data_IF_712797349447
#
_entry.id   IF_712797349447
#
_cell.length_a   1.000
_cell.length_b   1.000
_cell.length_c   1.000
_cell.angle_alpha   90.00
_cell.angle_beta   90.00
_cell.angle_gamma   90.00
#
_symmetry.space_group_name_H-M   'P 1'
#
loop_
_entity.id
_entity.type
_entity.pdbx_description
1 polymer ?
#
# COMPACT_ATOMS: atom_id res chain seq x y z
N UNK A 1 -8.79 -15.49 24.50
CA UNK A 1 -8.77 -14.10 24.01
C UNK A 1 -9.19 -13.63 25.21
N UNK A 2 -7.96 -12.62 25.84
CA UNK A 2 -8.49 -12.09 27.05
C UNK A 2 -9.70 -11.24 27.22
N UNK A 3 -10.98 -10.82 27.91
CA UNK A 3 -12.26 -10.79 27.87
C UNK A 3 -11.80 -8.95 28.09
N UNK A 4 -10.87 -8.58 27.13
CA UNK A 4 -10.20 -6.87 27.12
C UNK A 4 -10.03 -6.44 28.36
N UNK A 5 -9.50 -7.25 29.35
CA UNK A 5 -9.86 -6.67 30.60
C UNK A 5 -7.69 -5.97 30.43
N UNK A 6 -7.67 -4.62 30.70
CA UNK A 6 -6.20 -3.99 30.84
C UNK A 6 -5.72 -4.99 31.76
N UNK A 7 -3.89 -5.11 31.37
CA UNK A 7 -3.09 -5.60 32.37
C UNK A 7 -1.58 -4.67 32.27
N UNK A 8 -1.74 -3.97 33.39
CA UNK A 8 -0.85 -3.42 34.26
C UNK A 8 0.83 -3.56 33.38
N UNK A 9 1.46 -2.23 32.98
CA UNK A 9 2.75 -2.70 32.08
C UNK A 9 2.06 -3.82 31.04
N UNK A 10 1.25 -3.69 30.18
CA UNK A 10 1.14 -4.55 29.00
C UNK A 10 1.55 -3.51 27.81
N UNK A 11 2.29 -3.51 26.74
CA UNK A 11 2.79 -2.97 25.94
C UNK A 11 1.33 -2.99 24.92
N UNK A 12 0.30 -4.10 25.22
CA UNK A 12 -0.70 -3.94 24.07
C UNK A 12 -1.99 -3.95 25.10
N UNK A 13 -1.94 -3.28 26.08
CA UNK A 13 -3.15 -2.79 26.76
C UNK A 13 -3.63 -4.38 27.70
N UNK A 14 -3.92 -5.15 26.71
CA UNK A 14 -4.42 -6.41 27.18
C UNK A 14 -3.25 -7.66 27.18
N UNK A 15 -3.33 -8.39 27.53
CA UNK A 15 -3.05 -10.01 27.23
C UNK A 15 -3.35 -10.27 25.77
N UNK A 16 -2.17 -10.29 24.67
CA UNK A 16 -2.25 -10.77 23.70
C UNK A 16 -2.85 -12.12 23.18
N UNK A 17 -3.25 -11.93 21.60
CA UNK A 17 -3.66 -14.03 21.66
C UNK A 17 -2.34 -14.82 20.89
N UNK A 18 -2.14 -15.53 21.32
CA UNK A 18 -0.72 -16.27 21.00
C UNK A 18 -0.87 -17.06 19.85
N UNK A 19 -2.43 -17.64 19.37
CA UNK A 19 -2.72 -18.39 18.43
C UNK A 19 -2.76 -17.22 17.17
N UNK A 20 -3.41 -16.63 16.86
CA UNK A 20 -3.76 -15.68 15.82
C UNK A 20 -2.62 -15.08 15.18
N UNK A 21 -1.63 -14.67 15.64
CA UNK A 21 -0.79 -13.93 15.32
C UNK A 21 -0.20 -14.95 14.60
N UNK A 22 0.29 -16.20 14.96
CA UNK A 22 0.55 -17.36 14.07
C UNK A 22 0.01 -17.93 12.85
N UNK A 23 -1.66 -18.26 12.76
CA UNK A 23 -2.04 -17.93 11.61
C UNK A 23 -2.21 -17.26 10.58
N UNK A 24 -1.94 -15.89 10.78
CA UNK A 24 -1.64 -14.68 9.84
C UNK A 24 -0.01 -14.97 9.22
N UNK A 25 0.77 -14.78 10.56
CA UNK A 25 2.30 -15.15 9.66
C UNK A 25 2.63 -16.28 8.64
N UNK A 26 1.88 -17.30 9.23
CA UNK A 26 1.70 -18.31 7.93
C UNK A 26 0.69 -18.42 7.05
N UNK A 27 -0.17 -17.34 6.84
CA UNK A 27 -1.11 -17.09 5.55
C UNK A 27 -0.10 -15.87 4.85
N UNK A 28 0.46 -15.12 5.33
CA UNK A 28 1.04 -14.07 4.82
C UNK A 28 2.46 -14.72 4.45
N UNK A 29 3.18 -15.60 4.60
CA UNK A 29 3.97 -16.72 4.39
C UNK A 29 4.05 -17.27 2.98
N UNK A 30 3.27 -18.06 3.35
CA UNK A 30 1.99 -18.72 2.10
C UNK A 30 1.85 -17.95 0.46
N UNK A 31 1.11 -16.06 1.30
CA UNK A 31 0.73 -14.84 0.30
C UNK A 31 2.51 -14.73 -0.27
N UNK A 32 3.57 -14.05 0.23
CA UNK A 32 4.70 -14.33 0.29
C UNK A 32 5.69 -15.26 -0.93
N UNK A 33 5.41 -16.21 -0.74
CA UNK A 33 5.74 -17.26 -1.54
C UNK A 33 5.05 -17.48 -3.16
N UNK A 34 3.85 -17.24 -2.80
CA UNK A 34 3.39 -17.02 -4.16
C UNK A 34 3.25 -15.60 -5.25
N UNK A 35 3.42 -14.72 -4.61
CA UNK A 35 4.07 -13.06 -4.90
C UNK A 35 5.30 -13.51 -5.54
N UNK A 36 6.50 -14.03 -4.58
CA UNK A 36 7.89 -13.89 -5.29
C UNK A 36 7.95 -14.78 -6.43
N UNK A 37 6.96 -16.06 -6.34
CA UNK A 37 7.21 -17.09 -6.96
C UNK A 37 6.81 -16.31 -8.84
N UNK A 38 5.63 -15.18 -8.80
CA UNK A 38 4.95 -14.59 -9.94
C UNK A 38 5.55 -13.66 -10.21
N UNK A 39 6.73 -13.06 -9.50
CA UNK A 39 7.38 -11.76 -9.81
C UNK A 39 8.40 -12.44 -10.50
N UNK A 40 8.80 -13.46 -10.42
CA UNK A 40 9.99 -14.23 -11.19
C UNK A 40 9.50 -15.09 -12.29
N UNK A 41 8.35 -15.79 -12.31
CA UNK A 41 7.53 -16.60 -13.60
C UNK A 41 6.86 -15.44 -14.58
N UNK A 42 6.71 -14.07 -13.94
CA UNK A 42 6.25 -13.68 -15.14
C UNK A 42 7.12 -12.05 -15.46
N UNK A 43 8.54 -12.48 -14.82
CA UNK A 43 9.53 -10.87 -15.12
C UNK A 43 9.14 -9.65 -14.39
N UNK A 44 8.19 -9.82 -13.58
CA UNK A 44 7.26 -8.43 -13.45
C UNK A 44 7.41 -7.71 -11.73
N UNK A 45 8.42 -7.99 -11.41
CA UNK A 45 9.06 -7.00 -9.75
C UNK A 45 8.75 -5.73 -10.11
N UNK A 46 8.98 -4.85 -11.57
CA UNK A 46 8.54 -3.15 -11.41
C UNK A 46 7.52 -3.37 -11.29
N UNK A 47 5.89 -3.82 -11.70
CA UNK A 47 4.84 -3.47 -11.69
C UNK A 47 4.35 -4.05 -9.90
N UNK A 48 4.68 -5.00 -9.93
CA UNK A 48 4.15 -6.17 -9.02
C UNK A 48 4.87 -6.39 -7.57
N UNK A 49 5.86 -5.91 -7.52
CA UNK A 49 7.31 -5.78 -6.25
C UNK A 49 7.37 -5.31 -5.18
N UNK A 50 6.23 -4.58 -5.14
CA UNK A 50 5.62 -4.33 -3.66
C UNK A 50 4.87 -4.90 -3.09
N UNK A 51 4.06 -6.31 -3.68
CA UNK A 51 3.46 -7.06 -2.84
C UNK A 51 4.03 -8.17 -2.26
N UNK A 52 4.97 -8.89 -2.67
CA UNK A 52 6.00 -9.85 -2.24
C UNK A 52 6.62 -8.79 -0.88
N UNK A 53 7.30 -8.30 -1.09
CA UNK A 53 7.63 -6.74 -0.24
C UNK A 53 6.57 -7.02 1.26
N UNK A 54 5.34 -6.39 1.11
CA UNK A 54 4.69 -6.03 1.55
C UNK A 54 3.93 -7.57 2.85
N UNK A 55 3.60 -8.60 1.97
CA UNK A 55 3.54 -10.31 2.34
C UNK A 55 4.62 -10.77 3.56
N UNK A 56 5.89 -10.37 3.03
CA UNK A 56 7.35 -10.67 3.67
C UNK A 56 7.34 -9.87 4.86
N UNK A 57 7.00 -8.24 4.63
CA UNK A 57 7.25 -7.55 5.96
C UNK A 57 5.94 -8.02 6.77
N UNK A 58 4.62 -8.37 6.58
CA UNK A 58 3.51 -8.92 7.06
C UNK A 58 4.13 -10.15 8.20
N UNK A 59 4.24 -10.96 7.27
CA UNK A 59 5.22 -12.08 7.53
C UNK A 59 6.30 -12.02 9.05
N UNK A 60 6.26 -11.16 8.90
CA UNK A 60 8.03 -11.05 9.87
C UNK A 60 6.97 -9.84 10.65
N UNK A 61 6.20 -9.34 10.85
CA UNK A 61 5.55 -8.23 11.34
C UNK A 61 4.51 -9.28 13.05
N UNK A 62 4.37 -10.58 11.96
CA UNK A 62 3.12 -11.33 12.78
C UNK A 62 3.73 -11.86 13.58
N UNK A 63 5.20 -12.42 12.89
CA UNK A 63 5.70 -13.51 13.86
C UNK A 63 6.76 -12.77 15.06
N UNK A 64 6.94 -11.28 14.96
CA UNK A 64 7.27 -10.96 15.87
C UNK A 64 6.35 -10.77 17.14
N UNK A 65 5.01 -10.54 16.61
CA UNK A 65 3.80 -9.94 17.44
C UNK A 65 3.69 -11.51 18.15
N UNK A 66 3.59 -12.62 17.60
CA UNK A 66 3.69 -13.67 17.78
C UNK A 66 4.68 -13.83 19.61
N UNK A 67 6.20 -13.71 19.30
CA UNK A 67 6.92 -13.58 20.20
C UNK A 67 6.42 -12.03 21.42
N UNK A 68 5.55 -11.37 21.12
CA UNK A 68 5.02 -10.48 21.46
C UNK A 68 4.02 -10.58 22.78
N UNK A 69 3.44 -11.52 22.26
CA UNK A 69 2.21 -12.37 22.66
C UNK A 69 2.61 -13.40 23.71
N UNK A 70 3.93 -14.02 23.88
CA UNK A 70 4.77 -14.69 25.23
C UNK A 70 5.11 -13.37 26.01
N UNK A 71 5.99 -12.59 25.47
CA UNK A 71 6.62 -11.56 25.99
C UNK A 71 5.70 -10.01 25.91
N UNK A 72 5.18 -9.83 26.61
CA UNK A 72 4.57 -8.61 26.24
C UNK A 72 4.57 -7.30 27.52
N UNK A 73 5.08 -8.22 28.63
CA UNK A 73 5.40 -7.45 30.04
C UNK A 73 6.63 -6.14 29.61
N UNK A 74 6.24 -4.89 29.96
CA UNK A 74 7.43 -4.33 29.98
C UNK A 74 8.10 -3.70 31.48
N UNK A 75 9.00 -4.43 31.06
CA UNK A 75 10.20 -3.87 32.67
C UNK A 75 11.32 -2.76 32.39
N UNK A 76 11.44 -1.89 33.02
CA UNK A 76 12.69 -0.73 32.88
C UNK A 76 13.92 -1.52 32.10
N UNK A 77 14.09 -2.35 33.25
CA UNK A 77 15.33 -3.41 32.80
C UNK A 77 15.65 -3.98 31.90
N UNK A 78 14.06 -4.16 30.65
CA UNK A 78 14.81 -5.36 30.14
C UNK A 78 13.95 -4.93 28.99
N UNK A 79 14.63 -3.63 28.00
CA UNK A 79 14.28 -3.44 26.60
C UNK A 79 13.53 -3.69 25.33
N UNK A 80 13.80 -5.41 25.54
CA UNK A 80 13.84 -5.80 24.36
C UNK A 80 12.68 -6.36 23.55
N UNK A 81 11.45 -6.41 25.17
CA UNK A 81 9.96 -6.62 24.47
C UNK A 81 9.29 -5.39 23.65
N UNK A 82 9.58 -4.15 24.21
CA UNK A 82 9.20 -2.87 23.65
C UNK A 82 10.10 -3.01 22.47
N UNK A 83 11.25 -3.33 22.31
CA UNK A 83 11.89 -3.58 20.79
C UNK A 83 10.75 -3.92 19.60
N UNK A 84 10.78 -4.91 20.18
CA UNK A 84 10.11 -6.27 19.60
C UNK A 84 8.47 -5.95 18.96
N UNK A 85 7.79 -5.00 19.74
CA UNK A 85 6.50 -4.75 19.84
C UNK A 85 6.71 -3.94 18.47
N UNK A 86 7.55 -2.58 18.56
CA UNK A 86 8.10 -1.32 17.81
C UNK A 86 8.01 -1.62 16.57
N UNK A 87 8.77 -2.93 16.15
CA UNK A 87 9.18 -3.65 15.29
C UNK A 87 8.09 -4.81 14.54
N UNK A 88 7.04 -4.84 15.51
CA UNK A 88 6.28 -5.64 15.06
C UNK A 88 5.07 -4.77 14.27
N UNK A 89 4.97 -3.50 14.94
CA UNK A 89 3.85 -2.59 14.81
C UNK A 89 4.11 -1.92 13.69
N UNK A 90 5.50 -1.74 13.55
CA UNK A 90 6.40 -0.97 11.84
C UNK A 90 6.18 -2.03 11.01
N UNK A 91 6.54 -2.94 10.71
CA UNK A 91 6.10 -3.85 9.60
C UNK A 91 4.93 -4.17 9.11
N UNK A 92 3.97 -4.09 10.12
CA UNK A 92 2.34 -4.28 10.15
C UNK A 92 2.01 -2.78 9.22
N UNK A 93 2.06 -2.06 9.62
CA UNK A 93 1.57 -0.79 9.72
C UNK A 93 1.83 0.21 8.50
N UNK A 94 3.14 0.08 7.69
CA UNK A 94 3.81 0.39 6.56
C UNK A 94 3.37 -0.67 5.31
N UNK A 95 2.76 -1.69 5.85
CA UNK A 95 2.47 -2.42 4.03
C UNK A 95 1.27 -1.94 3.43
N UNK A 96 0.09 -1.63 4.46
CA UNK A 96 -0.99 -0.99 3.26
C UNK A 96 -0.85 0.49 2.42
N UNK A 97 -0.38 1.48 3.14
CA UNK A 97 0.35 2.39 2.24
C UNK A 97 1.03 2.16 0.76
N UNK A 98 2.21 1.50 1.16
CA UNK A 98 2.70 0.14 -0.13
C UNK A 98 1.68 0.07 -0.74
N UNK A 99 0.65 -0.85 0.09
CA UNK A 99 -0.18 -2.09 -1.29
C UNK A 99 -0.89 -0.93 -2.48
N UNK A 100 -1.35 0.19 -1.54
CA UNK A 100 -2.08 1.34 -1.69
C UNK A 100 -1.19 2.11 -3.06
N UNK A 101 0.51 2.40 -2.78
CA UNK A 101 0.94 2.75 -3.76
C UNK A 101 1.05 1.70 -5.33
N UNK A 102 0.90 0.47 -5.11
CA UNK A 102 0.90 -0.85 -5.73
C UNK A 102 -0.21 -0.63 -6.52
N UNK A 103 -0.98 -0.24 -5.86
CA UNK A 103 -2.63 0.03 -6.81
C UNK A 103 -2.74 1.41 -7.50
N UNK A 104 -1.66 2.12 -7.61
CA UNK A 104 -1.49 3.42 -8.17
C UNK A 104 -0.63 3.40 -9.04
N UNK A 105 0.49 2.30 -9.11
CA UNK A 105 0.91 1.25 -10.19
C UNK A 105 0.63 0.48 -11.24
N UNK A 106 -0.60 -0.09 -10.28
CA UNK A 106 -1.28 -0.76 -11.98
C UNK A 106 -2.72 0.02 -12.42
N UNK A 107 -2.88 1.36 -11.77
CA UNK A 107 -3.85 2.05 -12.40
C UNK A 107 -3.14 3.32 -13.36
N UNK A 108 -1.73 3.70 -13.59
CA UNK A 108 -0.71 4.59 -14.35
C UNK A 108 -0.67 3.41 -15.23
N UNK A 109 0.00 2.11 -15.78
CA UNK A 109 -0.18 1.11 -16.44
C UNK A 109 -1.47 0.49 -16.73
N UNK A 110 -2.58 0.67 -16.73
CA UNK A 110 -3.54 0.90 -17.38
C UNK A 110 -4.13 2.02 -18.27
N UNK A 111 -3.77 3.28 -17.45
CA UNK A 111 -3.33 4.21 -18.38
C UNK A 111 -2.26 4.58 -19.79
N UNK A 112 -1.41 3.75 -19.21
CA UNK A 112 -0.10 3.58 -20.03
C UNK A 112 -1.18 2.85 -21.43
N UNK A 113 -1.48 1.33 -21.39
CA UNK A 113 -2.36 0.61 -22.31
C UNK A 113 -3.52 1.24 -22.78
N UNK A 114 -4.02 2.23 -22.58
CA UNK A 114 -5.35 2.72 -23.28
C UNK A 114 -5.15 4.13 -22.65
N UNK A 115 -4.28 5.01 -23.45
CA UNK A 115 -3.85 6.41 -23.10
C UNK A 115 -5.13 7.40 -23.51
N UNK A 116 -6.00 6.98 -24.50
CA UNK A 116 -7.27 7.80 -25.31
C UNK A 116 -8.13 7.67 -23.97
N UNK A 117 -8.48 6.72 -23.32
CA UNK A 117 -9.43 6.78 -22.50
C UNK A 117 -8.70 7.82 -20.33
N UNK A 118 -7.22 7.69 -20.39
CA UNK A 118 -6.57 8.28 -19.55
C UNK A 118 -7.59 9.71 -19.29
N UNK A 119 -7.61 9.58 -18.07
CA UNK A 119 -8.15 11.16 -17.67
C UNK A 119 -7.03 12.16 -17.30
N UNK A 120 -5.76 11.35 -16.78
CA UNK A 120 -4.64 12.17 -16.64
C UNK A 120 -3.38 11.23 -17.45
N UNK A 121 -2.19 12.00 -17.55
CA UNK A 121 -1.17 11.23 -18.25
C UNK A 121 -0.60 10.18 -16.97
N UNK A 122 -0.39 8.75 -17.53
CA UNK A 122 0.00 7.95 -16.75
C UNK A 122 0.96 8.26 -15.34
N UNK A 123 2.17 8.99 -15.96
CA UNK A 123 3.89 9.52 -15.15
C UNK A 123 2.93 10.37 -14.51
N UNK A 124 2.16 11.49 -14.04
CA UNK A 124 1.81 12.41 -13.28
C UNK A 124 1.16 11.56 -12.25
N UNK A 125 0.31 10.23 -12.30
CA UNK A 125 -0.24 9.57 -10.97
C UNK A 125 0.87 8.99 -10.18
N UNK A 126 1.99 8.13 -10.50
CA UNK A 126 2.55 7.72 -10.20
C UNK A 126 3.32 8.90 -9.35
N UNK A 127 3.63 9.91 -9.48
CA UNK A 127 4.54 11.08 -9.68
C UNK A 127 3.47 11.42 -8.25
N UNK A 128 2.70 12.30 -8.98
CA UNK A 128 1.92 12.99 -8.11
C UNK A 128 1.25 12.08 -6.83
N UNK A 129 0.62 10.97 -6.91
CA UNK A 129 0.23 10.11 -5.14
C UNK A 129 1.02 9.32 -4.64
N UNK A 130 2.23 8.87 -5.47
CA UNK A 130 3.76 8.67 -4.61
C UNK A 130 4.26 10.07 -3.62
N UNK A 131 4.00 11.07 -4.57
CA UNK A 131 4.42 12.20 -3.26
C UNK A 131 3.94 12.50 -2.16
N UNK A 132 2.20 12.41 -2.82
CA UNK A 132 0.92 12.81 -1.69
C UNK A 132 1.58 11.60 -0.38
N UNK A 133 1.39 10.29 -0.37
CA UNK A 133 1.61 9.27 0.18
C UNK A 133 3.10 9.67 1.03
N UNK A 134 4.49 9.72 0.67
CA UNK A 134 5.27 9.93 1.05
C UNK A 134 4.99 11.22 2.07
N UNK A 135 4.29 12.45 1.46
CA UNK A 135 3.76 13.32 2.66
C UNK A 135 3.24 12.73 3.71
N UNK A 136 1.60 11.68 3.27
CA UNK A 136 1.55 11.50 4.61
C UNK A 136 2.21 10.15 5.52
N UNK A 137 2.54 9.54 4.79
CA UNK A 137 3.49 8.60 6.10
C UNK A 137 4.08 9.45 6.36
N UNK A 138 5.07 10.91 5.88
CA UNK A 138 6.16 11.16 7.15
C UNK A 138 5.34 11.99 8.25
N UNK A 139 3.99 12.47 7.93
CA UNK A 139 3.03 13.14 8.80
C UNK A 139 2.72 12.21 9.51
N UNK A 140 2.03 11.09 9.34
CA UNK A 140 1.70 10.08 10.16
C UNK A 140 3.11 9.42 11.08
N UNK A 141 4.51 9.10 10.49
CA UNK A 141 5.61 8.58 11.28
C UNK A 141 5.76 9.60 12.47
N UNK A 142 5.68 10.90 12.38
CA UNK A 142 6.22 11.99 13.30
C UNK A 142 4.74 12.09 14.19
N UNK A 143 4.00 11.96 13.81
CA UNK A 143 2.62 11.79 14.31
C UNK A 143 3.16 10.87 15.59
N UNK A 144 3.07 9.38 15.33
CA UNK A 144 2.83 8.18 16.04
C UNK A 144 4.13 8.74 17.13
N UNK A 145 5.61 8.79 16.87
CA UNK A 145 6.99 8.58 17.28
C UNK A 145 6.41 9.91 18.28
N UNK A 146 5.87 11.25 17.93
CA UNK A 146 5.53 12.66 19.56
C UNK A 146 4.56 11.82 20.11
N UNK A 147 4.09 11.70 19.70
CA UNK A 147 2.16 10.58 20.73
C UNK A 147 2.53 9.36 21.36
N UNK A 148 3.81 9.06 20.71
CA UNK A 148 3.93 7.69 21.60
C UNK A 148 5.51 7.75 22.43
N UNK A 149 6.15 9.09 22.78
CA UNK A 149 7.40 9.24 23.28
C UNK A 149 6.91 10.11 24.45
N UNK A 150 6.74 9.24 25.14
CA UNK A 150 6.80 9.57 27.31
C UNK A 150 7.33 10.53 28.07
N UNK A 151 8.97 10.99 26.40
CA UNK A 151 9.79 11.76 27.54
C UNK A 151 9.42 12.76 26.82
N UNK A 152 8.58 12.91 25.82
CA UNK A 152 7.53 14.56 25.57
C UNK A 152 6.32 15.18 26.16
N UNK A 153 6.48 16.53 25.86
CA UNK A 153 5.59 17.30 26.82
C UNK A 153 4.54 16.98 26.59
N UNK A 154 3.21 17.69 27.00
CA UNK A 154 2.09 16.72 27.16
C UNK A 154 1.05 17.45 25.76
N UNK A 155 2.01 18.55 25.78
CA UNK A 155 1.54 19.96 24.09
C UNK A 155 2.06 18.54 23.00
N UNK A 156 3.18 18.41 23.00
CA UNK A 156 4.18 17.52 22.01
C UNK A 156 3.45 16.40 21.86
N UNK A 157 2.73 15.97 23.18
CA UNK A 157 1.78 14.53 22.83
C UNK A 157 0.82 14.90 22.00
N UNK A 158 0.04 15.88 22.24
CA UNK A 158 -1.45 16.24 21.36
C UNK A 158 -0.82 16.72 20.31
N UNK A 159 -0.10 17.38 20.02
CA UNK A 159 0.32 17.68 18.47
C UNK A 159 0.84 16.38 17.75
N UNK A 160 1.24 15.28 18.11
CA UNK A 160 1.64 14.48 17.48
C UNK A 160 0.25 13.27 17.15
N UNK A 161 -0.70 13.80 18.24
CA UNK A 161 -2.07 12.97 18.16
C UNK A 161 -2.89 13.91 16.78
N UNK A 162 -2.92 14.72 17.08
CA UNK A 162 -3.53 15.69 15.97
C UNK A 162 -2.78 15.41 14.52
N UNK A 163 -1.23 15.19 14.22
CA UNK A 163 -0.62 15.05 13.31
C UNK A 163 -0.98 13.58 12.58
N UNK A 164 -1.01 12.56 13.93
CA UNK A 164 -1.50 11.00 13.15
C UNK A 164 -3.30 11.08 12.45
N UNK A 165 -3.81 11.43 13.61
CA UNK A 165 -5.09 12.04 12.75
C UNK A 165 -5.54 12.81 11.07
N UNK A 166 -4.35 13.92 11.26
CA UNK A 166 -4.38 14.82 10.33
C UNK A 166 -3.71 13.91 8.89
N UNK A 167 -2.99 13.20 9.06
CA UNK A 167 -2.47 12.53 7.88
C UNK A 167 -3.08 11.18 7.69
N UNK A 168 -4.22 10.49 8.51
CA UNK A 168 -5.38 9.42 8.05
C UNK A 168 -6.30 10.17 7.09
N UNK A 169 -6.58 11.23 7.79
CA UNK A 169 -8.11 12.27 7.03
C UNK A 169 -7.44 12.20 5.89
N UNK A 170 -6.34 12.97 5.34
CA UNK A 170 -5.67 13.52 4.04
C UNK A 170 -5.52 11.74 3.52
N UNK A 171 -5.27 10.48 4.25
CA UNK A 171 -5.28 9.70 3.41
C UNK A 171 -6.64 9.46 2.75
N UNK A 172 -7.69 9.03 3.95
CA UNK A 172 -8.68 8.67 3.43
C UNK A 172 -9.45 9.41 1.91
N UNK A 173 -8.96 11.16 1.94
CA UNK A 173 -9.49 11.87 1.01
C UNK A 173 -8.72 11.54 -0.30
N UNK A 174 -7.31 11.07 -0.07
CA UNK A 174 -6.52 10.39 -1.44
C UNK A 174 -7.16 9.32 -2.44
N UNK A 175 -7.51 8.14 -0.99
CA UNK A 175 -8.09 6.82 -1.72
C UNK A 175 -9.04 7.29 -2.40
N UNK A 176 -10.60 7.90 -2.23
CA UNK A 176 -11.71 8.50 -2.60
C UNK A 176 -11.16 9.42 -3.94
N UNK A 177 -9.90 10.27 -4.12
CA UNK A 177 -10.12 11.17 -5.12
C UNK A 177 -9.65 9.57 -6.31
N UNK A 178 -8.43 8.79 -5.88
CA UNK A 178 -8.18 7.76 -6.65
C UNK A 178 -9.27 6.83 -7.45
N UNK A 179 -10.07 6.41 -6.30
CA UNK A 179 -10.90 5.49 -6.90
C UNK A 179 -12.15 6.86 -7.67
N UNK A 180 -12.00 7.46 -7.88
CA UNK A 180 -12.92 8.40 -8.47
C UNK A 180 -12.00 8.82 -9.77
N UNK A 181 -11.19 9.24 -9.94
CA UNK A 181 -10.22 8.57 -11.31
C UNK A 181 -10.62 7.32 -11.86
N UNK A 182 -9.93 6.41 -11.42
CA UNK A 182 -10.28 4.76 -12.08
C UNK A 182 -12.16 4.77 -12.33
N UNK A 183 -13.16 5.13 -12.10
CA UNK A 183 -14.35 6.12 -12.51
C UNK A 183 -14.84 5.80 -13.08
N UNK A 184 -13.74 7.51 -13.97
CA UNK A 184 -13.81 8.29 -14.64
C UNK A 184 -13.21 7.51 -16.27
N UNK A 185 -12.02 7.19 -15.79
CA UNK A 185 -11.32 5.97 -16.86
C UNK A 185 -12.29 4.62 -17.34
N UNK A 186 -12.77 4.23 -15.81
CA UNK A 186 -13.84 2.78 -16.13
C UNK A 186 -14.96 3.66 -17.70
N UNK A 187 -15.48 4.61 -17.18
CA UNK A 187 -16.93 5.41 -18.15
C UNK A 187 -15.95 5.44 -19.44
N UNK A 188 -14.85 6.09 -19.49
CA UNK A 188 -14.20 6.32 -20.81
C UNK A 188 -14.30 4.92 -21.72
N UNK A 189 -13.74 3.73 -20.50
CA UNK A 189 -13.11 2.71 -21.72
C UNK A 189 -14.53 2.10 -22.25
N UNK A 190 -15.80 2.39 -21.18
CA UNK A 190 -16.83 1.91 -21.41
C UNK A 190 -17.42 2.33 -22.79
N UNK A 191 -17.48 4.24 -22.98
CA UNK A 191 -17.92 4.62 -23.80
C UNK A 191 -16.94 4.17 -25.25
N UNK A 192 -16.10 4.09 -25.14
CA UNK A 192 -15.25 4.20 -26.22
C UNK A 192 -15.21 2.29 -26.92
N UNK A 193 -16.09 1.74 -25.85
CA UNK A 193 -16.39 0.37 -26.34
C UNK A 193 -14.64 -0.36 -26.29
N UNK A 194 -14.23 -0.36 -25.54
CA UNK A 194 -12.82 -1.18 -25.32
C UNK A 194 -13.44 -2.70 -24.95
N UNK A 195 -13.01 -3.71 -25.67
CA UNK A 195 -13.54 -4.73 -25.68
C UNK A 195 -12.29 -6.12 -25.14
N UNK A 196 -11.11 -5.29 -24.15
CA UNK A 196 -10.12 -6.09 -23.72
C UNK A 196 -10.87 -6.44 -22.21
N UNK A 197 -11.23 -7.63 -21.70
CA UNK A 197 -11.81 -8.06 -20.46
C UNK A 197 -10.75 -8.36 -19.49
N UNK A 198 -9.16 -8.37 -19.82
CA UNK A 198 -8.34 -7.66 -19.15
C UNK A 198 -8.20 -6.43 -17.70
N UNK A 199 -8.92 -5.77 -18.92
CA UNK A 199 -9.04 -4.20 -18.67
C UNK A 199 -9.94 -3.94 -17.06
N UNK A 200 -11.07 -4.51 -17.53
CA UNK A 200 -12.28 -4.18 -16.75
C UNK A 200 -11.73 -5.54 -15.43
N UNK A 201 -11.51 -6.68 -15.53
CA UNK A 201 -10.91 -7.82 -14.61
C UNK A 201 -9.74 -7.16 -13.57
N UNK A 202 -8.87 -6.00 -14.31
CA UNK A 202 -8.15 -5.25 -13.06
C UNK A 202 -8.42 -4.10 -12.56
N UNK A 203 -9.37 -3.44 -12.95
CA UNK A 203 -10.13 -2.38 -12.08
C UNK A 203 -11.27 -2.77 -11.45
N UNK A 204 -12.00 -3.66 -11.68
CA UNK A 204 -12.73 -4.23 -10.53
C UNK A 204 -11.75 -5.00 -9.45
N UNK A 205 -10.79 -6.09 -9.86
CA UNK A 205 -9.64 -5.84 -8.78
C UNK A 205 -9.16 -4.61 -8.11
N UNK A 206 -8.80 -3.42 -8.73
CA UNK A 206 -8.45 -2.60 -8.42
C UNK A 206 -9.56 -2.05 -7.08
N UNK A 207 -10.62 -1.61 -7.74
CA UNK A 207 -11.91 -1.35 -6.72
C UNK A 207 -12.05 -1.79 -5.57
N UNK A 208 -12.22 -3.29 -5.46
CA UNK A 208 -11.79 -4.33 -4.48
C UNK A 208 -11.13 -4.09 -3.19
N UNK A 209 -9.53 -3.95 -4.24
CA UNK A 209 -8.63 -3.17 -2.91
C UNK A 209 -8.25 -2.31 -2.27
N UNK A 210 -9.11 -1.61 -3.18
CA UNK A 210 -9.05 0.46 -2.74
C UNK A 210 -10.05 -0.09 -1.51
N UNK A 211 -11.00 -0.80 -1.86
CA UNK A 211 -12.42 -0.84 -0.93
C UNK A 211 -12.00 -1.16 0.74
N UNK A 212 -10.95 -2.34 0.73
CA UNK A 212 -10.63 -3.01 1.58
C UNK A 212 -9.41 -2.14 2.30
N UNK A 213 -8.65 -1.63 1.56
CA UNK A 213 -7.34 -0.44 2.11
C UNK A 213 -8.51 0.82 2.78
N UNK A 214 -9.69 1.15 2.31
CA UNK A 214 -10.80 1.96 2.51
C UNK A 214 -11.34 2.16 3.84
N UNK A 215 -11.65 0.84 4.65
CA UNK A 215 -12.42 0.15 5.17
C UNK A 215 -11.30 0.19 6.48
N UNK A 216 -10.17 -0.04 6.34
CA UNK A 216 -8.76 -0.44 7.19
C UNK A 216 -8.50 1.08 7.19
N UNK A 217 -8.59 2.17 6.49
CA UNK A 217 -8.18 3.75 7.10
C UNK A 217 -9.48 4.26 8.11
N UNK A 218 -10.16 3.92 7.32
CA UNK A 218 -11.92 4.18 8.36
C UNK A 218 -11.60 3.58 9.95
N UNK A 219 -11.10 2.19 9.93
CA UNK A 219 -11.34 2.01 11.06
C UNK A 219 -9.75 2.75 12.27
N UNK A 220 -8.58 3.36 11.28
CA UNK A 220 -7.21 4.04 11.83
C UNK A 220 -7.89 5.10 12.54
N UNK A 221 -8.62 5.54 11.36
CA UNK A 221 -8.71 6.90 12.03
C UNK A 221 -10.16 7.21 12.99
N UNK A 222 -11.35 5.97 13.47
CA UNK A 222 -11.92 5.54 14.43
C UNK A 222 -10.92 5.41 15.66
N UNK A 223 -9.65 4.88 15.65
CA UNK A 223 -9.00 3.66 16.43
C UNK A 223 -8.33 5.55 17.31
N UNK A 224 -7.27 6.55 16.01
CA UNK A 224 -7.13 7.56 16.81
C UNK A 224 -7.85 8.59 17.14
N UNK A 225 -8.84 8.83 17.11
CA UNK A 225 -10.13 9.83 17.44
C UNK A 225 -10.57 9.34 18.72
N UNK A 226 -10.50 8.11 18.77
CA UNK A 226 -11.54 7.61 20.32
C UNK A 226 -10.34 8.37 21.60
N UNK A 227 -11.01 8.14 22.16
CA UNK A 227 -9.98 8.74 23.67
C UNK A 227 -9.09 7.93 24.01
N UNK A 228 -7.95 7.63 23.14
CA UNK A 228 -6.42 7.43 23.51
C UNK A 228 -5.40 8.21 24.29
N UNK A 229 -6.27 8.48 25.44
CA UNK A 229 -5.07 8.84 26.74
C UNK A 229 -4.45 7.73 26.90
N UNK A 230 -3.13 7.36 26.48
CA UNK A 230 -2.52 6.03 27.05
C UNK A 230 -1.89 6.38 28.21
N UNK A 231 -1.89 6.38 29.48
CA UNK A 231 -1.02 6.48 31.00
C UNK A 231 -0.76 5.09 31.10
N UNK A 232 0.39 4.52 31.26
CA UNK A 232 0.59 2.86 31.48
C UNK A 232 0.64 2.75 32.41
N UNK A 233 0.22 4.08 33.53
CA UNK A 233 0.15 3.73 35.26
C UNK A 233 -1.04 3.84 35.82
N UNK A 234 -2.27 4.20 35.39
CA UNK A 234 -3.37 4.59 35.43
C UNK A 234 -4.08 3.67 35.07
N UNK A 235 -5.00 2.46 35.20
CA UNK A 235 -5.88 1.44 35.41
C UNK A 235 -7.17 2.08 34.52
N UNK A 236 -7.81 3.31 35.60
CA UNK A 236 -9.39 3.76 35.49
C UNK A 236 -9.04 4.53 34.01
N UNK A 237 -8.18 5.00 33.28
CA UNK A 237 -7.85 5.82 32.08
C UNK A 237 -7.93 4.62 31.35
N UNK A 238 -7.54 3.78 31.93
CA UNK A 238 -7.71 2.08 30.69
C UNK A 238 -9.08 1.98 30.11
N UNK A 239 -9.79 1.56 31.32
CA UNK A 239 -11.38 1.41 31.13
C UNK A 239 -12.07 2.39 30.21
N UNK A 240 -11.46 3.55 30.08
CA UNK A 240 -12.32 4.65 29.26
C UNK A 240 -11.62 4.93 27.73
N UNK A 241 -10.85 3.73 27.36
CA UNK A 241 -9.96 3.62 25.89
C UNK A 241 -11.07 2.78 24.98
N UNK A 242 -11.47 3.61 23.86
CA UNK A 242 -12.54 3.32 22.91
C UNK A 242 -11.94 1.65 22.96
N UNK A 243 -13.24 1.27 23.12
CA UNK A 243 -13.98 -0.44 23.10
C UNK A 243 -12.82 -1.27 21.68
N UNK A 244 -12.38 -0.41 20.81
CA UNK A 244 -11.91 -0.60 19.63
C UNK A 244 -10.47 -1.33 20.07
N UNK A 245 -10.04 -0.32 20.51
CA UNK A 245 -8.15 -0.24 21.41
C UNK A 245 -8.61 -1.59 22.42
N UNK A 246 -9.53 -1.80 22.96
CA UNK A 246 -9.86 -2.86 23.66
C UNK A 246 -10.00 -4.23 23.55
N UNK A 247 -10.11 -4.33 22.21
CA UNK A 247 -10.54 -5.63 22.19
C UNK A 247 -9.88 -5.81 20.59
N UNK A 248 -8.88 -7.20 21.00
CA UNK A 248 -8.07 -7.72 19.89
C UNK A 248 -8.46 -8.05 18.48
N UNK A 249 -9.97 -8.23 18.83
CA UNK A 249 -10.64 -9.26 17.76
C UNK A 249 -10.69 -7.90 16.64
N UNK A 250 -10.80 -6.60 16.94
CA UNK A 250 -11.28 -5.73 15.97
C UNK A 250 -9.69 -5.30 15.07
N UNK A 251 -8.63 -5.40 15.92
CA UNK A 251 -7.66 -5.22 15.12
C UNK A 251 -7.21 -6.64 14.07
N UNK A 252 -7.53 -7.60 14.50
CA UNK A 252 -7.35 -8.53 13.75
C UNK A 252 -8.48 -8.82 12.50
N UNK A 253 -10.03 -8.32 12.59
CA UNK A 253 -10.35 -7.74 11.23
C UNK A 253 -10.04 -7.35 10.60
N UNK A 254 -9.96 -5.42 11.05
CA UNK A 254 -9.57 -4.84 10.38
C UNK A 254 -8.54 -4.60 9.70
N UNK A 255 -7.13 -4.46 10.28
CA UNK A 255 -5.99 -4.60 10.31
C UNK A 255 -5.21 -5.74 9.41
N UNK A 256 -5.41 -7.17 10.16
CA UNK A 256 -5.15 -8.59 9.47
C UNK A 256 -6.03 -8.74 8.65
N UNK A 257 -7.02 -9.43 8.51
CA UNK A 257 -8.01 -10.24 7.67
C UNK A 257 -7.76 -9.29 5.96
N UNK A 258 -8.51 -8.24 6.49
CA UNK A 258 -8.33 -6.86 4.99
C UNK A 258 -7.44 -7.20 4.37
N UNK A 259 -6.18 -6.95 5.03
CA UNK A 259 -5.13 -7.02 4.66
C UNK A 259 -4.63 -8.18 3.68
N UNK A 260 -4.78 -9.31 4.57
CA UNK A 260 -4.72 -10.84 3.79
C UNK A 260 -5.56 -11.09 2.62
N UNK A 261 -6.61 -10.34 2.62
CA UNK A 261 -7.94 -10.54 1.72
C UNK A 261 -7.34 -9.69 0.55
N UNK A 262 -6.47 -8.47 0.68
CA UNK A 262 -5.84 -7.81 -0.55
C UNK A 262 -4.63 -8.57 -1.02
N UNK A 263 -3.72 -8.96 -0.07
CA UNK A 263 -3.01 -9.63 -0.58
C UNK A 263 -3.61 -11.05 -2.00
N UNK A 264 -4.09 -11.77 -1.04
CA UNK A 264 -4.87 -12.64 -1.77
C UNK A 264 -5.65 -12.50 -2.89
N UNK A 265 -6.29 -11.44 -3.07
CA UNK A 265 -6.75 -11.21 -4.09
C UNK A 265 -6.08 -10.66 -5.39
N UNK A 266 -4.74 -9.98 -5.00
CA UNK A 266 -3.88 -9.67 -5.92
C UNK A 266 -3.18 -10.81 -6.58
N UNK A 267 -2.88 -11.75 -5.38
CA UNK A 267 -2.30 -13.52 -5.83
C UNK A 267 -3.24 -13.82 -6.95
N UNK A 268 -4.81 -13.78 -6.94
CA UNK A 268 -5.39 -14.75 -8.05
C UNK A 268 -5.66 -13.83 -8.72
N UNK A 269 -5.38 -12.50 -8.81
CA UNK A 269 -5.67 -11.86 -9.77
C UNK A 269 -4.61 -11.00 -10.69
N UNK A 270 -3.36 -11.65 -10.67
CA UNK A 270 -2.61 -11.19 -11.11
C UNK A 270 -2.02 -9.93 -12.60
N UNK A 271 -1.77 -8.96 -11.85
CA UNK A 271 -1.90 -7.89 -13.39
C UNK A 271 -1.04 -8.63 -14.81
N UNK A 272 0.14 -9.41 -14.22
CA UNK A 272 1.50 -9.89 -15.24
C UNK A 272 0.48 -10.65 -16.07
N UNK A 273 -0.62 -11.64 -16.13
CA UNK A 273 -1.31 -12.68 -16.71
C UNK A 273 -2.43 -11.67 -17.47
N UNK A 274 -3.03 -10.51 -17.05
CA UNK A 274 -3.12 -9.93 -17.78
C UNK A 274 -3.21 -8.28 -18.86
N UNK A 275 -1.66 -7.84 -18.87
CA UNK A 275 -1.09 -6.86 -19.55
C UNK A 275 0.43 -7.64 -19.40
N UNK A 276 1.16 -7.64 -20.73
CA UNK A 276 2.66 -7.41 -20.82
C UNK A 276 3.06 -6.33 -20.03
N UNK A 277 4.50 -7.00 -19.55
CA UNK A 277 5.02 -6.39 -18.22
C UNK A 277 5.64 -5.21 -19.12
N UNK A 278 5.80 -5.00 -20.48
CA UNK A 278 6.18 -3.96 -21.04
C UNK A 278 5.86 -2.79 -21.06
N UNK A 279 6.02 -1.29 -21.05
CA UNK A 279 5.39 -0.10 -20.62
C UNK A 279 5.16 0.72 -21.96
N UNK A 280 5.61 -0.18 -23.40
CA UNK A 280 5.85 0.36 -24.34
C UNK A 280 4.60 -0.32 -25.55
N UNK A 281 3.79 -1.43 -24.70
CA UNK A 281 2.58 -1.57 -25.32
C UNK A 281 1.45 -0.95 -25.04
N UNK A 282 1.11 0.15 -25.93
CA UNK A 282 -0.23 0.49 -26.01
C UNK A 282 -1.45 0.39 -26.87
N UNK A 283 -2.67 -0.09 -26.69
CA UNK A 283 -3.65 -0.65 -27.19
C UNK A 283 -4.05 0.76 -28.21
N UNK A 284 -3.86 0.88 -29.37
CA UNK A 284 -5.02 1.77 -30.73
C UNK A 284 -6.34 1.61 -30.95
N UNK A 285 -6.40 2.42 -31.01
CA UNK A 285 -8.53 2.61 -31.41
C UNK A 285 -8.72 1.83 -32.60
N UNK A 286 -8.13 1.10 -32.76
CA UNK A 286 -8.76 0.19 -33.90
C UNK A 286 -8.35 -1.50 -33.01
N UNK A 287 -7.91 -1.65 -32.06
CA UNK A 287 -8.07 -2.95 -31.46
C UNK A 287 -6.56 -3.72 -31.25
N UNK A 288 -5.55 -2.77 -32.36
CA UNK A 288 -4.22 -3.20 -32.09
C UNK A 288 -3.25 -3.08 -31.04
N UNK A 289 -2.49 -4.00 -30.77
CA UNK A 289 -1.37 -3.51 -30.30
C UNK A 289 -0.23 -2.90 -30.40
N UNK A 290 0.18 -1.80 -30.22
CA UNK A 290 1.43 -0.47 -30.64
C UNK A 290 2.38 -0.66 -29.78
N UNK A 291 3.39 -1.00 -30.14
CA UNK A 291 4.86 -1.24 -29.63
C UNK A 291 5.64 -0.10 -29.93
N UNK A 292 5.65 1.05 -28.19
CA UNK A 292 6.10 2.31 -28.51
C UNK A 292 7.92 2.04 -29.02
N UNK A 293 8.34 2.83 -29.63
CA UNK A 293 9.91 2.86 -29.62
C UNK A 293 11.31 3.14 -28.69
N UNK A 294 11.82 2.51 -28.57
CA UNK A 294 12.68 2.33 -27.21
C UNK A 294 13.79 3.64 -27.17
N UNK A 295 13.26 4.66 -26.50
CA UNK A 295 14.23 5.68 -25.51
C UNK A 295 14.92 5.40 -25.00
N UNK A 296 16.37 4.63 -25.15
CA UNK A 296 17.33 4.43 -23.66
C UNK A 296 17.27 5.14 -22.78
N UNK A 297 16.76 5.37 -21.63
CA UNK A 297 17.46 5.30 -20.68
C UNK A 297 18.71 5.75 -20.04
N UNK A 298 19.60 6.65 -20.00
CA UNK A 298 20.84 6.74 -20.61
C UNK A 298 21.49 6.73 -19.05
N UNK A 299 20.22 7.35 -17.95
CA UNK A 299 20.78 7.38 -16.61
C UNK A 299 21.43 6.38 -16.09
N UNK A 300 22.61 6.79 -14.80
CA UNK A 300 23.06 6.13 -13.58
C UNK A 300 21.99 5.01 -12.91
N UNK A 301 22.45 3.61 -12.55
CA UNK A 301 21.75 3.09 -11.49
C UNK A 301 21.17 4.21 -10.22
N UNK A 302 22.10 5.03 -9.81
CA UNK A 302 22.02 5.84 -8.80
C UNK A 302 21.10 6.95 -8.99
N UNK A 303 20.92 7.23 -10.41
CA UNK A 303 20.16 8.14 -10.49
C UNK A 303 18.34 7.84 -10.64
N UNK A 304 18.22 6.34 -11.07
CA UNK A 304 16.91 5.27 -11.90
C UNK A 304 16.46 5.29 -10.45
N UNK A 305 17.01 4.81 -8.94
CA UNK A 305 17.14 4.73 -8.00
C UNK A 305 16.94 5.85 -7.17
N UNK A 306 17.30 7.12 -7.15
CA UNK A 306 17.12 7.91 -6.38
C UNK A 306 15.74 8.88 -7.20
N UNK A 307 15.36 8.96 -8.79
CA UNK A 307 14.30 8.91 -9.28
C UNK A 307 13.07 8.01 -8.70
N UNK A 308 13.25 6.67 -8.64
CA UNK A 308 12.10 5.59 -7.97
C UNK A 308 12.21 5.94 -6.39
N UNK A 309 13.08 6.46 -5.20
CA UNK A 309 12.69 6.71 -4.13
C UNK A 309 11.99 7.90 -3.80
N UNK A 310 12.18 9.02 -4.91
CA UNK A 310 11.52 10.28 -4.97
C UNK A 310 10.13 10.34 -5.90
N UNK A 311 9.72 9.01 -6.07
CA UNK A 311 8.64 9.47 -6.89
C UNK A 311 8.84 10.09 -8.40
N UNK A 312 9.88 10.73 -8.81
CA UNK A 312 9.89 11.02 -10.20
C UNK A 312 10.30 12.47 -9.93
N UNK A 313 10.21 13.07 -8.11
CA UNK A 313 10.47 14.42 -8.09
C UNK A 313 11.90 14.99 -8.34
N UNK A 314 13.12 13.71 -7.82
CA UNK A 314 14.55 14.24 -8.36
C UNK A 314 14.55 13.39 -8.93
N UNK A 315 15.69 13.82 -9.71
CA UNK A 315 16.41 13.05 -11.52
C UNK A 315 15.58 12.42 -12.18
N UNK A 316 15.14 13.57 -12.52
CA UNK A 316 14.19 13.73 -13.40
C UNK A 316 14.09 13.42 -14.89
N UNK A 317 14.12 12.71 -15.79
CA UNK A 317 13.83 12.32 -16.79
C UNK A 317 14.13 13.81 -18.04
N UNK A 318 15.22 14.47 -18.03
CA UNK A 318 14.95 15.48 -19.62
C UNK A 318 15.08 14.76 -20.53
N UNK A 319 13.53 15.06 -21.14
CA UNK A 319 13.27 14.58 -23.11
C UNK A 319 14.21 15.36 -23.75
N UNK A 320 15.37 14.88 -24.05
CA UNK A 320 15.97 15.37 -25.52
C UNK A 320 14.73 16.13 -26.80
N UNK A 321 14.77 16.89 -26.98
CA UNK A 321 13.62 17.30 -28.15
C UNK A 321 13.91 16.71 -28.68
N UNK A 322 13.60 15.44 -29.61
CA UNK A 322 13.56 15.54 -31.04
C UNK A 322 11.98 15.48 -31.05
N UNK A 323 11.24 16.25 -31.54
CA UNK A 323 9.65 16.05 -32.26
C UNK A 323 10.13 15.74 -33.19
N UNK A 324 9.97 14.37 -33.81
CA UNK A 324 9.78 14.07 -35.51
C UNK A 324 8.98 13.96 -35.78
N UNK A 325 8.80 15.28 -36.40
CA UNK A 325 7.92 15.58 -37.54
C UNK A 325 7.97 14.74 -38.68
N UNK A 326 6.58 14.46 -38.79
CA UNK A 326 6.01 13.28 -39.46
C UNK A 326 6.89 12.58 -40.67
N UNK A 327 7.14 11.76 -40.33
CA UNK A 327 6.82 10.57 -41.95
C UNK A 327 6.93 8.62 -41.57
N UNK A 328 6.15 8.37 -42.18
CA UNK A 328 5.59 6.63 -42.76
C UNK A 328 4.38 6.19 -41.50
N UNK A 329 3.40 6.52 -41.62
CA UNK A 329 2.54 5.13 -41.69
C UNK A 329 2.64 3.74 -42.15
N UNK A 330 3.80 3.03 -42.77
CA UNK A 330 4.03 2.27 -43.12
C UNK A 330 4.92 0.95 -42.33
N UNK A 331 5.36 1.57 -40.94
CA UNK A 331 6.17 0.47 -39.92
C UNK A 331 5.31 -0.02 -38.67
N UNK A 332 3.79 0.07 -38.65
CA UNK A 332 3.43 -0.21 -37.82
C UNK A 332 2.31 -1.54 -37.81
N UNK A 333 2.66 -2.55 -38.55
CA UNK A 333 2.32 -3.87 -39.31
C UNK A 333 3.38 -4.63 -38.72
N UNK A 334 3.82 -5.26 -37.96
CA UNK A 334 3.64 -6.99 -37.64
C UNK A 334 3.79 -6.85 -36.45
N UNK A 335 2.01 -7.68 -36.03
CA UNK A 335 2.23 -9.05 -35.42
C UNK A 335 0.92 -9.69 -35.00
N UNK A 336 0.26 -10.11 -36.15
CA UNK A 336 -0.94 -10.40 -36.34
C UNK A 336 -0.41 -11.69 -37.57
N UNK A 337 -0.18 -12.82 -36.64
CA UNK A 337 -0.41 -14.52 -37.53
C UNK A 337 1.31 -14.55 -37.28
N UNK A 338 1.34 -15.34 -36.03
CA UNK A 338 1.66 -16.98 -36.04
C UNK A 338 2.05 -17.51 -34.85
N UNK A 339 1.08 -18.50 -34.44
CA UNK A 339 1.09 -19.87 -33.65
C UNK A 339 0.71 -19.03 -31.93
#
# INVERSE_FOLDING_TARGET
MAAGEPILYSLYVYAPNKGAPIFFAIAYAISAIFHIWQCYRYKAFKLIGLHPLCAVMFTAGYALREYGAYNYIYLTTTKLPLIIFVLSQVFIYVCPPLLELANYRVLARLFYYIPYCAPLPANKILTTFGALMMLVETLNSLGVALAANSSSSTTQQALGSHLTIAALSIQFVVIIIFVCLASIFHLRCKRERVQVTAVYTLLFTLYVSMALILVRCVYRLVEHTGNTKIDISNIDERRTLSSIVRYEVFFYIFEATLMLLNSILWNVWNPCRYLAPDNRVSLARDGSELMGTEDKDERSVVEKMGNVLTFGILFRRKKGGKQVKGKDERSLRVLGQDK
#
